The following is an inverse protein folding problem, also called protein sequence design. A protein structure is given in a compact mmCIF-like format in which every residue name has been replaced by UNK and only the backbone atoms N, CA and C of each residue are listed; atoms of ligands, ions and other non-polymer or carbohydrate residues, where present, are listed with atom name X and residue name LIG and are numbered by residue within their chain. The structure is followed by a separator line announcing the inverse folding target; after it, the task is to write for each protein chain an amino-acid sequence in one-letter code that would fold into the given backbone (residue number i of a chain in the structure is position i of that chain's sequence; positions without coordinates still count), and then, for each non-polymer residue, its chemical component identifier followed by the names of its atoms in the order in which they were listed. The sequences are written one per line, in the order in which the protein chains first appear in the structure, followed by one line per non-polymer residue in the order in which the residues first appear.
data_IF_496133002704
#
_entry.id   IF_496133002704
#
_cell.length_a   1.000
_cell.length_b   1.000
_cell.length_c   1.000
_cell.angle_alpha   90.00
_cell.angle_beta   90.00
_cell.angle_gamma   90.00
#
_symmetry.space_group_name_H-M   'P 1'
#
loop_
_entity.id
_entity.type
_entity.pdbx_description
1 polymer ?
#
# COMPACT_ATOMS: atom_id res chain seq x y z
N UNK A 1 11.45 15.22 -7.43
CA UNK A 1 11.66 13.70 -6.78
C UNK A 1 11.98 12.13 -7.97
N UNK A 2 12.61 11.16 -7.93
CA UNK A 2 12.28 10.17 -8.44
C UNK A 2 11.79 10.14 -9.66
N UNK A 3 10.74 10.45 -9.79
CA UNK A 3 9.36 10.70 -10.78
C UNK A 3 9.89 11.40 -11.87
N UNK A 4 10.45 12.70 -11.66
CA UNK A 4 10.99 13.63 -12.93
C UNK A 4 11.89 13.03 -13.88
N UNK A 5 12.74 11.94 -13.43
CA UNK A 5 14.19 11.26 -13.76
C UNK A 5 13.69 10.07 -14.92
N UNK A 6 11.84 9.93 -14.85
CA UNK A 6 11.14 8.67 -15.65
C UNK A 6 11.25 9.55 -17.38
N UNK A 7 11.61 8.53 -18.11
CA UNK A 7 12.24 9.15 -19.63
C UNK A 7 10.71 8.37 -20.19
N UNK A 8 10.13 7.56 -20.04
CA UNK A 8 8.82 7.07 -20.73
C UNK A 8 7.49 7.86 -20.49
N UNK A 9 6.39 7.35 -21.31
CA UNK A 9 5.16 8.70 -21.36
C UNK A 9 4.71 7.89 -20.01
N UNK A 10 4.81 6.73 -19.73
CA UNK A 10 4.17 6.09 -18.22
C UNK A 10 5.08 5.54 -17.33
N UNK A 11 4.28 5.28 -16.05
CA UNK A 11 5.61 4.45 -15.23
C UNK A 11 4.69 4.14 -14.39
N UNK A 12 5.08 2.94 -13.54
CA UNK A 12 4.97 2.30 -12.29
C UNK A 12 5.57 2.69 -10.89
N UNK A 13 4.92 3.15 -10.13
CA UNK A 13 5.93 3.04 -8.63
C UNK A 13 5.74 1.97 -7.89
N UNK A 14 6.86 1.76 -7.15
CA UNK A 14 6.46 0.49 -6.40
C UNK A 14 7.86 0.17 -4.88
N UNK A 15 7.32 -0.05 -4.22
CA UNK A 15 8.58 -0.67 -2.81
C UNK A 15 9.30 -1.76 -3.85
N UNK A 16 10.87 -1.25 -2.90
CA UNK A 16 11.73 -1.78 -2.97
C UNK A 16 11.36 -3.33 -2.85
N UNK A 17 10.91 -3.95 -1.58
CA UNK A 17 10.26 -5.03 -1.68
C UNK A 17 8.97 -5.78 -2.31
N UNK A 18 8.72 -5.13 -3.38
CA UNK A 18 7.93 -5.80 -4.20
C UNK A 18 8.00 -6.48 -5.43
N UNK A 19 8.25 -7.57 -5.68
CA UNK A 19 8.36 -7.89 -7.41
C UNK A 19 7.40 -8.31 -7.97
N UNK A 20 7.56 -7.68 -9.49
CA UNK A 20 6.67 -8.11 -10.43
C UNK A 20 6.08 -9.18 -10.96
N UNK A 21 4.63 -9.39 -11.09
CA UNK A 21 4.94 -10.94 -12.13
C UNK A 21 5.38 -10.94 -13.16
N UNK A 22 6.40 -11.97 -13.89
CA UNK A 22 7.26 -11.83 -15.60
C UNK A 22 6.14 -10.97 -16.67
N UNK A 23 4.73 -11.27 -16.21
CA UNK A 23 3.57 -10.70 -17.35
C UNK A 23 2.84 -9.88 -17.16
N UNK A 24 3.50 -8.46 -16.30
CA UNK A 24 2.89 -7.57 -15.84
C UNK A 24 3.31 -6.68 -16.93
N UNK A 25 4.29 -6.47 -17.52
CA UNK A 25 4.74 -6.01 -18.79
C UNK A 25 3.97 -6.05 -19.56
N UNK A 26 3.49 -6.85 -20.36
CA UNK A 26 2.81 -7.48 -21.18
C UNK A 26 1.29 -7.46 -21.27
N UNK A 27 1.00 -7.08 -19.75
CA UNK A 27 -0.46 -6.93 -19.36
C UNK A 27 -0.76 -5.41 -19.51
N UNK A 28 0.41 -4.91 -18.86
CA UNK A 28 0.03 -3.07 -19.33
C UNK A 28 0.55 -2.86 -20.66
N UNK A 29 0.79 -3.99 -21.61
CA UNK A 29 0.58 -3.37 -23.12
C UNK A 29 -0.23 -4.17 -23.52
N UNK A 30 -0.88 -4.70 -23.30
CA UNK A 30 -2.59 -5.43 -23.76
C UNK A 30 -2.94 -4.06 -24.39
N UNK A 31 -4.07 -4.64 -25.86
CA UNK A 31 -4.39 -3.72 -26.58
C UNK A 31 -5.20 -2.86 -25.76
N UNK A 32 -6.19 -3.84 -24.65
CA UNK A 32 -7.01 -3.20 -23.63
C UNK A 32 -6.56 -1.69 -23.01
N UNK A 33 -5.50 -2.31 -22.36
CA UNK A 33 -4.20 -1.18 -21.21
C UNK A 33 -3.65 0.04 -22.46
N UNK A 34 -3.37 -0.16 -23.25
CA UNK A 34 -2.73 0.70 -24.56
C UNK A 34 -3.99 1.71 -24.74
N UNK A 35 -5.21 1.26 -25.41
CA UNK A 35 -5.87 1.64 -25.76
C UNK A 35 -6.71 3.05 -24.86
N UNK A 36 -7.01 2.74 -23.56
CA UNK A 36 -7.27 3.31 -22.37
C UNK A 36 -6.04 4.28 -21.94
N UNK A 37 -4.96 4.01 -22.00
CA UNK A 37 -3.92 5.23 -21.54
C UNK A 37 -3.72 5.95 -22.47
N UNK A 38 -3.80 5.93 -24.08
CA UNK A 38 -3.50 6.60 -24.90
C UNK A 38 -4.78 7.14 -24.85
N UNK A 39 -5.87 7.04 -25.01
CA UNK A 39 -7.28 8.28 -24.96
C UNK A 39 -7.49 8.65 -23.49
N UNK A 40 -7.21 8.25 -22.88
CA UNK A 40 -7.54 8.98 -21.23
C UNK A 40 -6.57 9.24 -20.37
N UNK A 41 -5.85 10.71 -20.71
CA UNK A 41 -4.54 11.12 -19.70
C UNK A 41 -5.19 10.88 -18.39
N UNK A 42 -5.93 11.27 -17.58
CA UNK A 42 -6.51 10.31 -16.35
C UNK A 42 -7.19 9.19 -15.74
N UNK A 43 -6.27 8.30 -16.58
CA UNK A 43 -6.41 6.72 -16.22
C UNK A 43 -5.26 6.53 -15.56
N UNK A 44 -5.63 6.03 -13.84
CA UNK A 44 -4.52 5.41 -13.22
C UNK A 44 -4.30 3.74 -13.36
N UNK A 45 -4.30 2.92 -13.60
CA UNK A 45 -4.12 1.40 -13.61
C UNK A 45 -3.52 1.06 -12.45
N UNK A 46 -4.59 0.28 -11.73
CA UNK A 46 -4.40 -0.47 -10.61
C UNK A 46 -3.48 -2.19 -10.73
N UNK A 47 -2.01 -1.79 -9.65
CA UNK A 47 -1.49 -3.32 -10.28
C UNK A 47 -2.07 -3.65 -9.14
N UNK A 48 -2.27 -4.91 -8.87
CA UNK A 48 -2.89 -6.08 -7.47
C UNK A 48 -1.76 -6.35 -6.68
N UNK A 49 -1.76 -6.24 -5.56
CA UNK A 49 -0.81 -6.24 -4.74
C UNK A 49 -1.12 -7.39 -3.84
N UNK A 50 -0.04 -7.96 -3.49
CA UNK A 50 -0.22 -9.97 -2.52
C UNK A 50 0.87 -9.80 -1.66
N UNK A 51 0.91 -10.44 -0.85
CA UNK A 51 1.91 -11.12 -0.14
C UNK A 51 1.96 -12.18 0.19
N UNK A 52 3.17 -12.87 0.71
CA UNK A 52 3.01 -14.19 1.38
C UNK A 52 2.87 -14.53 2.99
N UNK A 53 1.84 -15.20 3.39
CA UNK A 53 1.80 -15.16 4.46
C UNK A 53 2.55 -15.74 5.46
N UNK A 54 3.90 -16.00 5.22
CA UNK A 54 5.08 -16.79 5.47
C UNK A 54 5.80 -15.14 5.90
N UNK A 55 5.55 -13.94 6.14
CA UNK A 55 6.14 -12.70 5.85
C UNK A 55 7.15 -12.94 6.41
N UNK A 56 7.32 -12.98 7.44
CA UNK A 56 8.43 -13.26 8.42
C UNK A 56 9.28 -14.27 8.04
N UNK A 57 10.59 -13.86 7.52
CA UNK A 57 11.66 -14.78 7.44
C UNK A 57 11.98 -16.06 9.05
N UNK A 58 10.76 -16.25 9.84
CA UNK A 58 10.91 -17.15 10.60
C UNK A 58 10.77 -18.86 9.78
N UNK A 59 12.11 -19.19 9.88
CA UNK A 59 12.33 -20.49 9.10
C UNK A 59 12.00 -21.52 10.22
N UNK A 60 10.83 -22.35 9.46
CA UNK A 60 10.39 -23.16 10.30
C UNK A 60 11.50 -24.31 10.69
N UNK A 61 11.46 -24.45 12.12
CA UNK A 61 12.72 -25.57 12.92
C UNK A 61 13.30 -24.95 13.41
N UNK A 62 13.51 -23.42 13.45
CA UNK A 62 13.93 -22.59 14.94
C UNK A 62 12.72 -21.97 15.58
N UNK A 63 12.58 -22.65 16.95
CA UNK A 63 11.92 -22.19 17.85
C UNK A 63 12.25 -20.82 18.34
N UNK A 64 11.60 -19.54 18.02
CA UNK A 64 12.17 -18.22 18.38
C UNK A 64 11.39 -17.91 19.72
N UNK A 65 11.22 -18.76 21.06
CA UNK A 65 10.28 -18.32 22.09
C UNK A 65 10.94 -17.18 22.70
N UNK A 66 10.30 -15.76 21.85
CA UNK A 66 10.38 -14.71 22.33
C UNK A 66 11.07 -13.86 21.50
N UNK A 67 10.12 -12.70 21.31
CA UNK A 67 10.23 -11.60 20.20
C UNK A 67 11.15 -10.76 20.88
N UNK A 68 12.30 -9.65 20.11
CA UNK A 68 11.94 -9.35 18.94
C UNK A 68 14.29 -9.72 18.78
N UNK A 69 14.21 -10.47 17.88
CA UNK A 69 15.66 -9.72 16.87
C UNK A 69 15.16 -9.89 15.48
N UNK A 70 14.99 -9.47 14.26
CA UNK A 70 15.49 -9.63 13.01
C UNK A 70 16.30 -10.14 12.92
N UNK A 71 16.45 -11.40 12.23
CA UNK A 71 17.85 -11.74 11.81
C UNK A 71 19.51 -11.38 11.97
N UNK A 72 19.77 -11.42 13.35
CA UNK A 72 20.64 -10.54 13.78
C UNK A 72 22.26 -10.05 12.67
N UNK A 73 22.33 -11.64 12.08
CA UNK A 73 23.36 -11.29 10.54
C UNK A 73 22.86 -11.76 9.66
N UNK A 74 23.36 -11.24 8.54
CA UNK A 74 23.18 -11.10 7.19
C UNK A 74 23.00 -12.73 6.42
N UNK A 75 24.04 -13.70 6.94
CA UNK A 75 23.85 -15.17 6.31
C UNK A 75 22.35 -15.28 6.85
N UNK A 76 21.88 -15.59 7.95
CA UNK A 76 20.24 -15.69 8.25
C UNK A 76 19.07 -14.88 7.51
N UNK A 77 19.75 -14.04 7.19
CA UNK A 77 18.52 -13.38 6.43
C UNK A 77 18.74 -13.95 4.71
N UNK A 78 20.29 -14.22 4.33
CA UNK A 78 20.63 -14.19 2.73
C UNK A 78 19.72 -15.79 2.71
N UNK A 79 20.11 -16.94 3.56
CA UNK A 79 19.03 -17.94 3.78
C UNK A 79 17.23 -18.03 3.80
N UNK A 80 17.36 -16.95 4.12
CA UNK A 80 15.71 -16.72 4.60
C UNK A 80 15.40 -16.20 2.78
N UNK A 81 15.83 -15.64 2.00
CA UNK A 81 16.23 -15.05 0.95
C UNK A 81 15.82 -15.95 -0.71
N UNK A 82 17.24 -16.91 -0.01
CA UNK A 82 17.23 -17.93 -1.15
C UNK A 82 16.18 -19.16 -1.11
N UNK A 83 15.45 -19.40 0.32
CA UNK A 83 14.55 -20.33 0.82
C UNK A 83 13.19 -19.85 -0.39
N UNK A 84 13.02 -18.58 -0.17
CA UNK A 84 11.29 -17.94 -0.74
C UNK A 84 11.83 -17.97 -2.27
N UNK A 85 12.88 -16.98 -2.64
CA UNK A 85 12.99 -16.80 -4.35
C UNK A 85 12.65 -18.67 -5.04
N UNK A 86 12.82 -19.43 -4.66
CA UNK A 86 12.44 -20.40 -5.31
C UNK A 86 11.03 -21.21 -5.41
N UNK A 87 10.13 -20.34 -4.22
CA UNK A 87 8.81 -19.78 -3.94
C UNK A 87 7.86 -19.09 -4.27
N UNK A 88 8.37 -18.05 -4.94
CA UNK A 88 8.20 -17.22 -5.65
C UNK A 88 7.37 -17.25 -6.64
N UNK A 89 5.79 -17.08 -6.46
CA UNK A 89 5.07 -16.85 -7.79
C UNK A 89 5.74 -16.07 -8.79
N UNK A 90 6.22 -16.39 -9.91
CA UNK A 90 6.29 -15.19 -11.45
C UNK A 90 4.96 -15.09 -12.19
N UNK A 91 3.99 -15.71 -12.31
CA UNK A 91 2.58 -16.02 -12.83
C UNK A 91 1.84 -15.96 -12.03
N UNK A 92 -0.16 -15.63 -12.61
CA UNK A 92 -1.06 -15.82 -12.47
C UNK A 92 -1.34 -17.28 -11.77
N UNK A 93 -1.14 -18.01 -12.17
CA UNK A 93 -1.53 -19.32 -12.28
C UNK A 93 -0.63 -19.60 -10.80
N UNK A 94 0.46 -19.54 -10.41
CA UNK A 94 1.32 -19.81 -9.23
C UNK A 94 0.89 -19.22 -8.34
N UNK A 95 0.90 -17.98 -7.94
CA UNK A 95 -0.30 -17.25 -7.30
C UNK A 95 -1.61 -17.95 -6.81
N UNK A 96 -2.21 -17.97 -7.99
CA UNK A 96 -3.61 -19.33 -7.43
C UNK A 96 -3.45 -20.08 -6.70
N UNK A 97 -2.68 -20.83 -6.91
CA UNK A 97 -1.75 -22.03 -6.17
C UNK A 97 -2.05 -21.79 -5.13
N UNK A 98 -0.91 -20.89 -4.37
CA UNK A 98 -0.08 -20.37 -3.66
C UNK A 98 -1.61 -19.68 -2.41
N UNK A 99 -2.33 -18.98 -3.10
CA UNK A 99 -3.76 -18.58 -2.21
C UNK A 99 -4.38 -19.49 -2.19
N UNK A 100 -4.72 -20.93 -2.57
CA UNK A 100 -5.23 -22.07 -2.23
C UNK A 100 -4.80 -22.84 -1.66
N UNK A 101 -3.66 -22.53 -1.57
CA UNK A 101 -2.45 -23.47 -0.26
C UNK A 101 -2.76 -22.34 1.30
N UNK A 102 -3.15 -21.18 1.41
CA UNK A 102 -3.03 -20.40 2.12
C UNK A 102 -1.87 -19.63 2.49
N UNK A 103 -1.17 -19.79 1.40
CA UNK A 103 0.55 -19.63 1.39
C UNK A 103 0.82 -18.18 0.95
N UNK A 104 -0.20 -17.38 0.12
CA UNK A 104 -0.54 -15.79 -0.04
C UNK A 104 -1.78 -15.34 0.44
N UNK A 105 -2.23 -14.09 0.24
CA UNK A 105 -3.28 -13.22 0.30
C UNK A 105 -2.99 -12.16 -0.62
N UNK A 106 -4.21 -11.19 -0.96
CA UNK A 106 -3.69 -9.75 -0.81
C UNK A 106 -2.76 -8.97 -0.03
N UNK A 107 -1.71 -7.85 -0.31
CA UNK A 107 -0.96 -7.46 0.66
C UNK A 107 -1.71 -6.66 1.75
N UNK A 108 -1.30 -6.99 2.87
CA UNK A 108 -1.72 -6.21 4.14
C UNK A 108 -3.15 -6.38 4.27
N UNK A 109 -3.42 -8.08 4.18
CA UNK A 109 -4.67 -8.46 4.31
C UNK A 109 -5.35 -8.23 5.90
N UNK A 110 -4.68 -7.93 6.69
CA UNK A 110 -4.97 -7.42 8.13
C UNK A 110 -5.51 -6.51 8.65
N UNK A 111 -5.51 -4.84 7.26
CA UNK A 111 -6.11 -3.57 6.87
C UNK A 111 -6.83 -3.75 5.69
N UNK A 112 -8.06 -4.48 5.29
CA UNK A 112 -9.03 -4.76 4.61
C UNK A 112 -9.04 -3.11 3.84
N UNK A 113 -8.92 -2.35 4.34
CA UNK A 113 -8.95 -0.71 3.81
C UNK A 113 -7.59 -0.38 3.07
N UNK A 114 -6.62 -1.19 3.33
CA UNK A 114 -5.51 -0.92 2.58
C UNK A 114 -5.21 -0.98 0.99
N UNK A 115 -5.78 -2.33 0.80
CA UNK A 115 -6.42 -2.97 -0.60
C UNK A 115 -7.41 -3.51 -1.34
N UNK A 116 -8.45 -3.30 -0.11
CA UNK A 116 -9.58 -4.20 -0.15
C UNK A 116 -10.36 -3.23 -1.60
N UNK A 117 -10.09 -2.25 -1.99
CA UNK A 117 -10.43 -2.03 -3.39
C UNK A 117 -10.55 -2.15 -4.05
N UNK A 118 -8.84 -2.78 -4.51
CA UNK A 118 -8.84 -3.47 -5.64
C UNK A 118 -9.28 -4.60 -5.71
N UNK A 119 -10.53 -5.00 -4.76
CA UNK A 119 -11.06 -6.68 -5.03
C UNK A 119 -10.38 -8.04 -5.14
N UNK A 120 -9.80 -8.36 -4.72
CA UNK A 120 -8.54 -9.63 -5.34
C UNK A 120 -9.58 -10.92 -5.33
N UNK A 121 -10.50 -10.94 -5.16
CA UNK A 121 -11.63 -11.83 -5.44
C UNK A 121 -12.21 -11.68 -6.79
N UNK A 122 -12.49 -10.66 -7.19
CA UNK A 122 -13.10 -10.20 -8.98
C UNK A 122 -12.13 -10.25 -9.81
N UNK A 123 -10.61 -9.58 -8.87
CA UNK A 123 -9.75 -9.80 -9.66
C UNK A 123 -8.80 -11.26 -10.29
N UNK A 124 -9.07 -12.25 -9.39
CA UNK A 124 -8.58 -14.03 -9.43
C UNK A 124 -9.55 -14.63 -10.55
N UNK A 125 -10.70 -13.65 -10.88
CA UNK A 125 -11.77 -14.27 -12.40
C UNK A 125 -11.80 -13.24 -13.51
N UNK A 126 -10.81 -12.63 -13.67
CA UNK A 126 -11.02 -11.27 -14.28
C UNK A 126 -9.67 -11.75 -15.39
N UNK A 127 -10.48 -11.84 -16.65
CA UNK A 127 -9.85 -12.21 -17.66
C UNK A 127 -8.39 -11.11 -17.84
N UNK A 128 -7.54 -11.75 -18.11
CA UNK A 128 -5.75 -11.36 -18.50
C UNK A 128 -5.99 -10.13 -19.46
N UNK A 129 -5.33 -9.24 -19.57
CA UNK A 129 -5.03 -8.20 -20.00
C UNK A 129 -6.13 -7.63 -20.54
N UNK A 130 -7.33 -7.55 -19.69
CA UNK A 130 -8.75 -6.91 -19.64
C UNK A 130 -8.25 -5.81 -18.69
N UNK A 131 -9.22 -4.56 -18.59
CA UNK A 131 -9.08 -3.67 -17.39
C UNK A 131 -10.62 -3.43 -16.91
N UNK A 132 -10.41 -3.27 -15.57
CA UNK A 132 -12.08 -3.61 -14.67
C UNK A 132 -12.04 -2.45 -14.28
N UNK A 133 -12.71 -1.38 -14.20
CA UNK A 133 -13.16 0.05 -13.46
C UNK A 133 -13.49 -0.41 -11.93
N UNK A 134 -13.08 0.35 -10.80
CA UNK A 134 -13.42 0.71 -9.79
C UNK A 134 -14.43 1.47 -9.63
N UNK A 135 -15.32 0.92 -9.70
CA UNK A 135 -16.89 1.76 -9.12
C UNK A 135 -16.79 2.44 -7.77
N UNK A 136 -16.43 2.37 -6.96
CA UNK A 136 -16.14 3.19 -5.76
C UNK A 136 -14.81 2.92 -5.05
N UNK A 137 -14.11 4.08 -4.28
CA UNK A 137 -13.22 3.20 -3.24
C UNK A 137 -13.86 3.18 -1.98
N UNK A 138 -13.56 2.28 -1.70
CA UNK A 138 -13.55 1.16 -0.04
C UNK A 138 -13.18 1.69 1.14
N UNK A 139 -12.51 2.91 1.08
CA UNK A 139 -12.07 3.20 2.43
C UNK A 139 -11.06 4.33 2.21
N UNK A 140 -10.90 5.13 3.07
CA UNK A 140 -9.92 6.28 2.74
C UNK A 140 -8.57 6.05 3.06
N UNK A 141 -8.22 4.62 3.55
CA UNK A 141 -6.93 3.83 3.49
C UNK A 141 -6.32 3.56 2.58
N UNK A 142 -6.87 3.36 1.10
CA UNK A 142 -6.59 2.84 0.44
C UNK A 142 -5.30 3.34 0.12
N UNK A 143 -4.16 2.28 -0.56
CA UNK A 143 -2.69 2.82 -0.85
C UNK A 143 -2.33 1.57 -2.04
N UNK A 144 -3.16 2.26 -3.28
CA UNK A 144 -2.88 1.25 -4.24
C UNK A 144 -1.69 1.61 -5.10
N UNK A 145 -1.31 0.44 -6.16
CA UNK A 145 0.28 0.45 -6.62
C UNK A 145 -0.19 0.67 -8.37
N UNK A 146 -0.04 2.21 -9.04
CA UNK A 146 -0.62 2.53 -10.06
C UNK A 146 0.43 2.82 -11.09
N UNK A 147 0.17 2.12 -12.39
CA UNK A 147 0.53 2.87 -13.54
C UNK A 147 0.31 3.86 -13.96
N UNK A 148 0.75 5.03 -13.77
CA UNK A 148 0.46 6.44 -14.64
C UNK A 148 0.94 7.15 -15.77
N UNK A 149 0.40 7.58 -16.37
CA UNK A 149 1.19 8.73 -17.14
C UNK A 149 1.82 9.45 -16.63
N UNK A 150 2.81 9.80 -17.47
CA UNK A 150 3.65 10.87 -16.83
C UNK A 150 3.19 12.48 -17.63
N UNK A 151 2.90 13.57 -17.04
CA UNK A 151 2.46 14.74 -17.10
C UNK A 151 2.80 16.00 -16.48
N UNK A 152 2.74 17.32 -16.74
CA UNK A 152 2.28 18.46 -16.10
C UNK A 152 1.78 18.24 -14.94
N UNK A 153 0.42 17.34 -15.37
CA UNK A 153 -1.36 17.39 -14.50
C UNK A 153 -1.25 16.77 -13.58
N UNK A 154 -0.30 15.67 -13.45
CA UNK A 154 0.03 14.80 -12.60
C UNK A 154 -0.01 15.21 -11.60
N UNK A 155 -0.30 15.24 -10.08
CA UNK A 155 0.30 15.58 -9.08
C UNK A 155 1.13 14.97 -8.42
N UNK A 156 2.36 16.22 -8.05
CA UNK A 156 3.26 15.01 -7.60
C UNK A 156 2.97 14.63 -5.52
N UNK A 157 3.64 13.55 -5.52
CA UNK A 157 3.72 13.27 -3.85
C UNK A 157 3.85 14.54 -3.17
N UNK A 158 3.98 14.65 -2.06
CA UNK A 158 3.62 15.56 -1.45
C UNK A 158 5.14 15.44 -0.26
N UNK A 159 5.90 16.45 -0.06
CA UNK A 159 7.05 16.29 0.15
C UNK A 159 7.28 16.14 1.77
N UNK A 160 6.25 16.81 2.52
CA UNK A 160 6.09 16.78 3.44
C UNK A 160 5.53 15.08 4.36
N UNK A 161 5.41 14.70 3.28
CA UNK A 161 4.73 12.55 3.57
C UNK A 161 6.04 11.97 3.44
N UNK A 162 7.05 12.50 4.14
CA UNK A 162 8.55 11.41 4.01
C UNK A 162 8.20 10.71 5.47
N UNK A 163 9.58 9.39 4.94
CA UNK A 163 9.46 8.54 6.27
C UNK A 163 8.75 7.60 5.73
N UNK A 164 8.01 7.09 6.94
CA UNK A 164 6.91 6.07 6.79
C UNK A 164 5.84 6.29 6.82
N UNK A 165 4.59 5.47 5.92
CA UNK A 165 3.41 5.85 5.78
C UNK A 165 2.72 6.81 5.37
N UNK A 166 1.02 6.62 4.66
CA UNK A 166 0.70 7.57 4.37
C UNK A 166 0.86 8.21 3.00
N UNK A 167 1.63 8.59 2.67
CA UNK A 167 2.50 9.04 0.87
C UNK A 167 1.32 8.61 -0.44
N UNK A 168 1.04 7.23 0.03
CA UNK A 168 0.14 6.72 -0.70
C UNK A 168 -0.79 6.94 -0.83
N UNK A 169 -1.41 7.11 0.02
CA UNK A 169 -2.86 7.22 0.60
C UNK A 169 -3.28 8.87 0.40
N UNK A 170 -1.87 9.69 0.64
CA UNK A 170 -2.10 10.88 -0.41
C UNK A 170 -2.34 10.82 -1.48
N UNK A 171 -1.31 10.53 -2.41
CA UNK A 171 -1.64 10.40 -3.57
C UNK A 171 -2.80 10.31 -4.17
N UNK A 172 -3.70 9.19 -4.10
CA UNK A 172 -4.48 8.62 -4.41
C UNK A 172 -5.95 9.62 -3.84
N UNK A 173 -5.41 9.97 -2.87
CA UNK A 173 -6.61 11.22 -2.29
C UNK A 173 -6.69 12.64 -3.90
N UNK A 174 -5.45 12.85 -3.78
CA UNK A 174 -5.31 14.02 -4.89
C UNK A 174 -5.27 13.45 -6.14
N UNK A 175 -5.37 12.66 -6.52
CA UNK A 175 -5.62 11.71 -7.76
C UNK A 175 -7.21 11.75 -8.43
N UNK A 176 -7.52 11.64 -7.38
CA UNK A 176 -9.41 11.35 -7.65
C UNK A 176 -9.75 12.47 -7.48
N UNK A 177 -9.43 13.60 -6.67
CA UNK A 177 -10.15 15.05 -6.50
C UNK A 177 -9.84 15.40 -8.08
N UNK A 178 -8.56 15.14 -8.67
CA UNK A 178 -8.37 16.03 -9.74
C UNK A 178 -8.88 15.45 -11.06
N UNK A 179 -9.71 14.19 -10.62
CA UNK A 179 -10.78 13.99 -11.90
C UNK A 179 -9.92 12.16 -12.21
N UNK A 180 -8.96 11.63 -11.24
CA UNK A 180 -8.21 10.86 -12.19
C UNK A 180 -9.32 9.09 -11.71
N UNK A 181 -9.70 8.33 -13.02
CA UNK A 181 -10.45 6.92 -12.90
C UNK A 181 -9.27 6.01 -12.83
N UNK A 182 -9.55 4.91 -11.65
CA UNK A 182 -8.92 3.81 -11.51
C UNK A 182 -9.42 2.47 -12.01
N UNK A 183 -8.44 1.91 -12.85
CA UNK A 183 -9.01 0.61 -13.35
C UNK A 183 -8.09 -0.69 -12.79
N UNK A 184 -8.39 -2.01 -12.17
CA UNK A 184 -7.53 -2.94 -12.29
C UNK A 184 -6.98 -3.53 -13.58
N UNK A 185 -5.85 -3.42 -13.45
CA UNK A 185 -5.04 -4.61 -14.55
C UNK A 185 -5.44 -5.87 -14.54
N UNK A 186 -5.57 -6.46 -15.19
CA UNK A 186 -6.29 -7.88 -15.18
C UNK A 186 -4.88 -8.67 -15.32
N UNK A 187 -4.75 -9.99 -14.47
CA UNK A 187 -3.49 -10.48 -14.86
C UNK A 187 -1.93 -10.56 -14.56
N UNK A 188 -1.74 -9.25 -14.52
CA UNK A 188 -0.79 -8.46 -13.94
C UNK A 188 -0.50 -8.40 -12.30
N UNK A 189 0.27 -8.59 -11.44
CA UNK A 189 0.52 -8.46 -10.04
C UNK A 189 1.30 -8.31 -9.74
N UNK A 190 1.85 -7.27 -8.46
CA UNK A 190 3.26 -7.69 -7.87
C UNK A 190 3.17 -8.33 -6.35
N UNK A 191 4.14 -9.06 -5.99
CA UNK A 191 3.89 -9.59 -5.01
C UNK A 191 5.37 -8.87 -3.56
N UNK A 192 4.79 -8.80 -2.54
CA UNK A 192 5.61 -8.47 -1.42
C UNK A 192 6.72 -9.49 -1.06
N UNK A 193 7.72 -9.46 -1.08
CA UNK A 193 8.70 -10.07 -0.96
C UNK A 193 9.03 -10.20 1.23
N UNK A 194 8.98 -11.69 0.97
CA UNK A 194 9.04 -11.87 2.84
C UNK A 194 10.49 -11.49 3.69
N UNK A 195 10.29 -10.34 4.64
CA UNK A 195 11.91 -9.58 5.05
C UNK A 195 11.21 -9.07 6.41
N UNK A 196 11.91 -8.82 7.47
CA UNK A 196 12.08 -8.40 8.51
C UNK A 196 11.37 -7.25 8.48
N UNK A 197 10.50 -6.53 9.37
CA UNK A 197 9.95 -5.17 9.74
C UNK A 197 11.37 -4.35 9.59
N UNK A 198 11.39 -3.22 9.01
CA UNK A 198 12.20 -2.59 8.80
C UNK A 198 11.94 -1.25 10.45
N UNK A 199 13.36 -0.68 10.44
CA UNK A 199 13.40 0.05 11.75
C UNK A 199 12.45 1.12 12.09
N UNK A 200 12.28 1.97 10.70
CA UNK A 200 10.68 2.70 10.42
C UNK A 200 9.50 1.66 10.84
N UNK A 201 9.52 1.04 10.24
CA UNK A 201 8.04 0.10 10.51
C UNK A 201 8.03 -0.07 12.14
N UNK A 202 8.90 -0.53 12.79
CA UNK A 202 8.65 -1.02 14.03
C UNK A 202 8.62 0.40 14.97
N UNK A 203 9.36 1.84 14.78
CA UNK A 203 8.81 2.87 15.02
C UNK A 203 7.35 3.06 14.95
N UNK A 204 6.89 3.22 13.72
CA UNK A 204 5.21 3.15 13.29
C UNK A 204 4.46 2.42 14.09
N UNK A 205 4.93 1.05 14.03
CA UNK A 205 3.94 0.76 15.17
C UNK A 205 3.77 0.52 16.76
N UNK A 206 5.26 1.60 17.14
CA UNK A 206 5.45 0.98 18.42
C UNK A 206 4.44 2.05 19.47
N UNK A 207 3.84 2.65 19.14
CA UNK A 207 2.61 3.42 19.72
C UNK A 207 0.70 3.41 19.36
N UNK A 208 0.48 2.30 18.65
CA UNK A 208 -0.44 1.77 18.01
C UNK A 208 -1.25 1.23 19.28
N UNK A 209 -2.12 1.59 19.75
CA UNK A 209 -3.33 0.92 20.90
C UNK A 209 -4.17 -0.08 20.05
N UNK A 210 -4.15 -0.89 19.22
CA UNK A 210 -5.27 -1.85 18.56
C UNK A 210 -6.30 -2.14 19.38
N UNK A 211 -6.47 -1.77 20.79
CA UNK A 211 -7.28 -2.75 21.27
C UNK A 211 -7.22 -4.16 22.32
N UNK A 212 -6.01 -4.57 21.82
CA UNK A 212 -5.43 -5.69 21.86
C UNK A 212 -4.35 -6.02 23.18
N UNK A 213 -3.63 -5.02 23.16
CA UNK A 213 -2.61 -5.05 24.30
C UNK A 213 -2.91 -3.46 25.21
N UNK A 214 -3.85 -3.78 26.26
CA UNK A 214 -3.86 -2.51 27.36
C UNK A 214 -2.64 -2.45 28.01
N UNK A 215 -1.80 -3.30 28.32
CA UNK A 215 -0.54 -2.96 28.93
C UNK A 215 0.53 -2.08 28.26
N UNK A 216 0.29 -1.75 26.96
CA UNK A 216 1.47 -0.83 26.49
C UNK A 216 1.39 0.83 26.84
N UNK A 217 0.45 1.42 27.04
CA UNK A 217 -0.22 2.16 27.50
C UNK A 217 1.14 3.42 28.51
N UNK A 218 0.74 2.11 29.65
CA UNK A 218 2.25 3.32 30.75
C UNK A 218 3.31 2.65 30.47
N UNK A 219 4.29 2.13 29.48
CA UNK A 219 5.17 1.68 29.17
C UNK A 219 5.39 2.72 27.60
N UNK A 220 4.65 3.09 27.15
CA UNK A 220 4.63 4.10 25.92
C UNK A 220 4.94 5.32 26.59
N UNK A 221 4.06 5.67 27.19
CA UNK A 221 4.56 6.51 28.16
C UNK A 221 6.30 7.23 28.69
N UNK A 222 6.26 5.95 29.34
CA UNK A 222 7.71 5.85 29.51
C UNK A 222 8.30 5.36 28.62
N UNK A 223 8.61 5.71 27.43
CA UNK A 223 9.18 5.62 26.62
C UNK A 223 9.48 7.09 25.68
N UNK A 224 8.21 7.19 25.43
CA UNK A 224 8.54 8.74 24.98
C UNK A 224 9.07 9.58 25.76
N UNK A 225 8.77 9.65 27.54
CA UNK A 225 9.27 10.94 28.28
C UNK A 225 11.03 10.34 28.04
N UNK A 226 10.95 8.68 28.29
CA UNK A 226 12.57 9.00 28.52
C UNK A 226 13.62 9.03 26.92
N UNK A 227 12.81 9.42 25.64
CA UNK A 227 12.97 10.13 24.48
C UNK A 227 12.98 11.37 24.38
N UNK A 228 12.21 11.99 25.74
CA UNK A 228 12.18 13.53 25.71
C UNK A 228 11.06 13.98 24.68
N UNK A 229 10.22 12.96 24.44
CA UNK A 229 9.14 13.33 22.83
C UNK A 229 8.00 13.11 23.54
N UNK A 230 6.53 14.06 23.13
CA UNK A 230 5.08 14.19 23.54
C UNK A 230 4.82 13.19 22.49
N UNK A 231 3.42 12.90 22.76
CA UNK A 231 2.88 12.00 21.87
C UNK A 231 2.25 12.66 20.49
N UNK A 232 2.04 13.99 20.57
CA UNK A 232 2.51 15.07 19.49
C UNK A 232 3.76 14.58 18.46
N UNK A 233 4.85 14.31 18.96
CA UNK A 233 6.00 14.16 18.23
C UNK A 233 6.38 12.60 17.89
N UNK A 234 5.25 11.78 17.99
CA UNK A 234 4.85 9.99 17.55
C UNK A 234 4.72 10.85 16.11
N UNK A 235 5.58 10.23 14.98
CA UNK A 235 5.76 10.38 13.42
C UNK A 235 4.32 10.02 13.01
N UNK A 236 3.88 8.52 13.36
CA UNK A 236 2.50 8.22 13.01
C UNK A 236 1.28 9.51 13.26
N UNK A 237 1.57 9.75 14.56
CA UNK A 237 0.20 10.69 14.69
C UNK A 237 0.41 12.24 14.07
N UNK A 238 1.64 12.54 13.80
CA UNK A 238 2.44 13.43 13.03
C UNK A 238 1.83 13.46 11.47
N UNK A 239 2.01 12.03 10.80
CA UNK A 239 1.54 12.06 9.48
C UNK A 239 -0.09 11.92 9.51
N UNK A 240 -0.88 11.58 10.72
CA UNK A 240 -1.94 11.28 10.46
C UNK A 240 -2.95 12.89 10.57
N UNK A 241 -2.45 13.43 11.40
CA UNK A 241 -2.27 15.24 11.59
C UNK A 241 -2.38 15.62 10.64
N UNK A 242 -1.24 15.58 9.66
CA UNK A 242 -0.84 16.00 8.40
C UNK A 242 -1.93 15.46 7.28
N UNK A 243 -2.35 14.36 7.25
CA UNK A 243 -3.17 14.17 5.81
C UNK A 243 -4.41 14.19 6.26
N UNK A 244 -5.05 14.88 7.65
CA UNK A 244 -6.29 15.45 7.90
C UNK A 244 -6.20 16.99 7.21
N UNK A 245 -5.04 17.43 7.88
CA UNK A 245 -5.02 19.05 7.02
C UNK A 245 -4.44 18.79 5.73
N UNK A 246 -4.28 17.85 4.83
CA UNK A 246 -4.14 17.79 3.62
C UNK A 246 -5.47 17.30 2.95
N UNK A 247 -6.66 16.94 3.41
CA UNK A 247 -7.76 16.47 2.94
C UNK A 247 -8.56 17.91 2.74
N UNK A 248 -8.19 18.84 4.14
CA UNK A 248 -9.39 20.17 4.42
C UNK A 248 -8.67 20.92 3.53
N UNK A 249 -7.59 21.06 2.85
CA UNK A 249 -6.87 21.83 1.95
C UNK A 249 -7.48 21.57 0.55
N UNK A 250 -7.37 19.82 0.52
CA UNK A 250 -8.20 19.39 -0.51
C UNK A 250 -9.52 19.56 -1.32
N UNK A 251 -10.03 19.79 -0.04
CA UNK A 251 -11.91 20.41 -0.28
C UNK A 251 -11.81 21.50 -0.86
N UNK A 252 -11.00 22.70 -0.42
CA UNK A 252 -10.97 23.75 -0.62
C UNK A 252 -10.33 24.20 -2.39
N UNK A 253 -9.43 23.52 -3.10
CA UNK A 253 -9.22 23.00 -4.04
C UNK A 253 -10.14 22.68 -5.25
N UNK A 254 -10.83 23.67 -6.08
CA UNK A 254 -11.05 23.08 -7.25
C UNK A 254 -11.53 21.70 -7.54
N UNK A 255 -11.80 20.81 -7.45
CA UNK A 255 -11.89 19.66 -7.74
C UNK A 255 -12.02 19.80 -9.42
N UNK A 256 -11.39 18.84 -10.47
CA UNK A 256 -11.95 18.61 -11.95
C UNK A 256 -13.12 17.82 -11.99
N UNK A 257 -13.74 17.23 -11.10
CA UNK A 257 -14.74 16.70 -11.39
C UNK A 257 -14.48 15.12 -11.89
N UNK A 258 -15.28 14.56 -11.72
CA UNK A 258 -15.74 13.01 -12.59
C UNK A 258 -14.36 11.73 -12.80
N UNK A 259 -13.82 11.73 -11.48
CA UNK A 259 -13.03 10.71 -10.80
C UNK A 259 -12.98 10.20 -10.00
N UNK A 260 -12.96 8.70 -9.43
CA UNK A 260 -13.31 7.32 -8.96
C UNK A 260 -13.63 8.10 -7.53
N UNK A 261 -14.90 8.66 -7.10
CA UNK A 261 -15.54 8.86 -5.94
C UNK A 261 -15.42 7.41 -4.58
N UNK A 262 -15.92 7.99 -3.57
CA UNK A 262 -15.83 7.08 -2.44
C UNK A 262 -17.28 6.51 -2.41
N UNK A 263 -17.39 5.18 -1.86
CA UNK A 263 -18.27 4.82 -1.81
C UNK A 263 -19.38 4.74 -0.98
N UNK A 264 -20.58 5.03 -0.76
CA UNK A 264 -22.05 5.49 -0.38
C UNK A 264 -21.96 5.37 1.12
N UNK A 265 -21.77 5.80 2.14
CA UNK A 265 -21.73 5.64 3.77
C UNK A 265 -19.85 5.37 3.92
N UNK A 266 -18.73 5.44 3.05
CA UNK A 266 -17.73 5.48 3.17
C UNK A 266 -17.26 7.20 3.31
N UNK A 267 -17.35 8.10 4.11
CA UNK A 267 -16.99 9.62 4.10
C UNK A 267 -15.40 9.72 4.57
N UNK A 268 -14.87 10.47 4.29
CA UNK A 268 -13.76 10.65 5.10
C UNK A 268 -13.57 11.09 6.30
N UNK A 269 -14.19 11.80 6.84
CA UNK A 269 -14.73 12.24 8.42
C UNK A 269 -15.10 10.70 9.13
N UNK A 270 -15.22 9.70 8.74
CA UNK A 270 -15.86 8.50 9.17
C UNK A 270 -14.64 7.37 9.81
N UNK A 271 -13.61 7.74 8.99
CA UNK A 271 -12.79 7.20 9.34
C UNK A 271 -11.45 8.06 10.01
N UNK A 272 -11.75 9.00 10.02
CA UNK A 272 -10.60 10.23 10.47
C UNK A 272 -11.13 10.21 11.98
N UNK A 273 -12.21 10.21 12.73
CA UNK A 273 -12.96 9.89 14.10
C UNK A 273 -12.32 8.29 14.69
N UNK A 274 -11.61 7.75 13.80
CA UNK A 274 -10.87 6.48 14.35
C UNK A 274 -9.31 6.47 14.71
N UNK A 275 -8.84 7.79 13.76
CA UNK A 275 -7.64 8.11 13.98
C UNK A 275 -7.29 9.57 14.59
N UNK A 276 -8.57 10.03 15.28
CA UNK A 276 -8.11 10.83 16.52
C UNK A 276 -8.26 10.00 17.63
N UNK A 277 -6.92 10.12 18.35
CA UNK A 277 -6.99 10.11 19.99
C UNK A 277 -7.77 10.54 20.75
N UNK A 278 -8.80 9.72 21.50
CA UNK A 278 -9.97 10.68 22.47
C UNK A 278 -8.97 11.19 23.39
N UNK A 279 -9.20 12.45 23.52
CA UNK A 279 -8.76 14.08 24.15
C UNK A 279 -8.64 13.17 25.54
N UNK A 280 -8.17 12.99 26.24
CA UNK A 280 -7.65 12.46 27.77
C UNK A 280 -9.31 13.50 28.97
#
# INVERSE_FOLDING_TARGET
MAIENVKTSHYLYLDIDFWPSTTLYEHVHSKDSLMTLSTNPKTALVVPAFSRLDHDCKIKGMRISSIPQIPSNAAQINKCIEYYKKDMPTDKKSLENLIREEKAHIFDHWTVGAHGTTNANAWLKQRKGTLRDVKCIKATRYEPYLVLRRCSDLPPFQNHFTGYGKNKIQHILHLTRLGYKLSVLGGGFIIHFPHPASSAKVEWDAFVDDGHHKNDRKKQQKLLKKKGLGVGDYHRLAMDNLLIQFVEWLEDVDGGGGGTDYCPGESMEADFLHMQIPES
#
